data_IF_507686413394
#
_entry.id   IF_507686413394
#
_cell.length_a   1.000
_cell.length_b   1.000
_cell.length_c   1.000
_cell.angle_alpha   90.00
_cell.angle_beta   90.00
_cell.angle_gamma   90.00
#
_symmetry.space_group_name_H-M   'P 1'
#
loop_
_entity.id
_entity.type
_entity.pdbx_description
1 polymer ?
#
# COMPACT_ATOMS: atom_id res chain seq x y z
N UNK A 1 -11.98 35.53 1.37
CA UNK A 1 -11.16 34.38 0.61
C UNK A 1 -10.79 33.42 1.63
N UNK A 2 -12.48 32.33 1.37
CA UNK A 2 -12.33 30.81 1.38
C UNK A 2 -11.41 30.43 1.14
N UNK A 3 -10.08 29.75 1.95
CA UNK A 3 -9.19 28.39 1.61
C UNK A 3 -10.19 27.43 1.03
N UNK A 4 -9.82 27.25 -0.43
CA UNK A 4 -10.00 25.72 -0.58
C UNK A 4 -10.26 24.87 -0.12
N UNK A 5 -11.11 24.06 1.20
CA UNK A 5 -11.19 22.90 1.14
C UNK A 5 -11.20 22.21 0.63
N UNK A 6 -9.94 21.46 0.23
CA UNK A 6 -9.40 20.53 -0.53
C UNK A 6 -9.72 19.37 0.10
N UNK A 7 -11.27 19.02 0.49
CA UNK A 7 -11.70 17.75 0.90
C UNK A 7 -11.58 16.58 -0.03
N UNK A 8 -10.24 16.16 0.26
CA UNK A 8 -9.87 14.51 -0.53
C UNK A 8 -8.64 14.00 0.53
N UNK A 9 -8.54 12.96 -0.05
CA UNK A 9 -6.97 11.66 0.41
C UNK A 9 -7.58 11.28 1.75
N UNK A 10 -8.86 10.46 1.88
CA UNK A 10 -9.05 8.79 1.83
C UNK A 10 -7.29 8.71 0.55
N UNK A 11 -6.57 7.92 1.59
CA UNK A 11 -5.78 7.04 1.67
C UNK A 11 -5.42 6.49 0.16
N UNK A 12 -4.92 6.90 -0.62
CA UNK A 12 -4.48 7.19 -2.15
C UNK A 12 -3.73 5.94 -2.54
N UNK A 13 -4.96 4.31 -2.92
CA UNK A 13 -4.27 3.36 -3.46
C UNK A 13 -4.32 3.90 -4.68
N UNK A 14 -2.77 3.28 -5.13
CA UNK A 14 -2.77 3.01 -6.68
C UNK A 14 -2.22 1.73 -6.80
N UNK A 15 -3.06 0.45 -6.91
CA UNK A 15 -3.00 -0.72 -6.95
C UNK A 15 -2.59 -0.92 -8.77
N UNK A 16 -1.59 -1.70 -9.05
CA UNK A 16 -1.44 -2.89 -10.12
C UNK A 16 -1.32 -3.90 -9.74
N UNK A 17 -2.28 -4.84 -10.19
CA UNK A 17 -1.78 -6.13 -10.12
C UNK A 17 -0.80 -6.84 -11.43
N UNK A 18 0.41 -7.39 -10.40
CA UNK A 18 1.40 -7.59 -11.57
C UNK A 18 2.03 -9.14 -10.88
N UNK A 19 2.60 -9.58 -12.02
CA UNK A 19 3.28 -11.01 -11.32
C UNK A 19 4.44 -10.19 -11.18
N UNK A 20 4.80 -11.41 -10.12
CA UNK A 20 6.24 -11.35 -9.48
C UNK A 20 7.40 -11.52 -10.28
N UNK A 21 8.21 -10.72 -10.73
CA UNK A 21 9.27 -10.47 -11.40
C UNK A 21 9.89 -11.32 -10.74
N UNK A 22 10.53 -12.57 -11.11
CA UNK A 22 12.02 -13.32 -10.76
C UNK A 22 12.67 -12.88 -9.97
N UNK A 23 13.01 -12.57 -8.75
CA UNK A 23 13.88 -12.40 -7.63
C UNK A 23 14.29 -13.77 -7.50
N UNK A 24 15.36 -14.81 -8.06
CA UNK A 24 16.09 -15.83 -8.42
C UNK A 24 15.84 -16.68 -6.41
N UNK A 25 14.86 -16.25 -5.52
CA UNK A 25 14.86 -16.84 -4.10
C UNK A 25 13.58 -16.53 -3.71
N UNK A 26 12.78 -16.35 -4.66
CA UNK A 26 11.13 -16.22 -4.04
C UNK A 26 10.17 -16.67 -4.92
N UNK A 27 9.78 -18.48 -4.93
CA UNK A 27 8.84 -18.68 -5.67
C UNK A 27 7.33 -18.28 -5.04
N UNK A 28 6.24 -18.07 -5.68
CA UNK A 28 4.85 -17.73 -5.86
C UNK A 28 4.35 -16.70 -6.32
N UNK A 29 3.45 -16.91 -6.56
CA UNK A 29 2.55 -15.83 -7.14
C UNK A 29 1.82 -14.48 -5.43
N UNK A 30 1.66 -13.77 -5.75
CA UNK A 30 0.93 -13.05 -4.98
C UNK A 30 0.53 -11.63 -5.80
N UNK A 31 -0.44 -10.81 -5.08
CA UNK A 31 -0.97 -9.59 -5.42
C UNK A 31 -0.76 -8.33 -4.26
N UNK A 32 0.13 -7.51 -5.17
CA UNK A 32 0.79 -6.82 -4.17
C UNK A 32 -0.22 -4.96 -4.57
N UNK A 33 -0.52 -4.25 -3.40
CA UNK A 33 -0.58 -2.86 -3.32
C UNK A 33 -0.05 -2.06 -2.86
N UNK A 34 -0.43 -0.88 -3.31
CA UNK A 34 0.20 0.29 -2.86
C UNK A 34 -0.42 1.50 -2.72
N UNK A 35 -0.51 1.89 -1.51
CA UNK A 35 -1.01 3.23 -1.06
C UNK A 35 0.23 4.38 -0.28
N UNK A 36 0.59 5.21 -1.17
CA UNK A 36 1.18 5.98 -1.45
C UNK A 36 0.85 7.93 -0.73
N UNK A 37 1.43 8.04 0.60
CA UNK A 37 0.90 9.51 0.54
C UNK A 37 1.35 10.47 -0.37
N UNK A 38 0.47 10.76 -0.85
CA UNK A 38 1.01 12.18 -1.77
C UNK A 38 0.56 13.65 -1.67
N UNK A 39 0.49 13.68 -0.39
CA UNK A 39 0.36 14.98 0.62
C UNK A 39 1.06 16.28 0.32
N UNK A 40 0.82 17.49 0.05
CA UNK A 40 1.78 18.55 0.34
C UNK A 40 3.04 18.55 1.01
N UNK A 41 3.05 17.91 2.28
CA UNK A 41 4.46 17.79 2.83
C UNK A 41 5.31 16.47 2.25
N UNK A 42 4.81 15.39 1.81
CA UNK A 42 5.77 14.25 1.27
C UNK A 42 6.76 15.20 -0.13
N UNK A 43 5.89 16.08 -1.23
CA UNK A 43 6.87 16.55 -2.48
C UNK A 43 7.22 15.89 -3.25
N UNK A 44 6.92 16.75 -4.40
CA UNK A 44 7.48 15.60 -5.60
C UNK A 44 8.48 14.71 -5.71
N UNK A 45 9.65 15.97 -5.19
CA UNK A 45 10.96 14.77 -5.02
C UNK A 45 11.24 13.28 -4.14
N UNK A 46 10.37 13.66 -2.73
CA UNK A 46 10.10 12.57 -2.10
C UNK A 46 9.37 11.12 -2.32
N UNK A 47 7.72 12.15 -3.63
CA UNK A 47 7.04 11.40 -3.94
C UNK A 47 7.52 10.38 -4.74
N UNK A 48 8.78 10.41 -5.82
CA UNK A 48 9.52 10.11 -6.69
C UNK A 48 10.01 8.58 -5.78
N UNK A 49 10.74 9.07 -4.73
CA UNK A 49 11.44 7.98 -4.04
C UNK A 49 10.73 6.88 -3.37
N UNK A 50 9.53 7.30 -3.12
CA UNK A 50 8.39 6.04 -2.94
C UNK A 50 8.16 5.26 -4.08
N UNK A 51 7.82 5.87 -5.21
CA UNK A 51 7.44 5.56 -6.19
C UNK A 51 8.82 4.56 -6.39
N UNK A 52 10.40 4.93 -6.63
CA UNK A 52 10.96 4.17 -6.98
C UNK A 52 11.09 2.44 -5.80
N UNK A 53 10.95 3.34 -4.30
CA UNK A 53 10.63 1.66 -3.89
C UNK A 53 9.90 1.43 -3.93
N UNK A 54 8.58 1.63 -4.40
CA UNK A 54 7.29 0.32 -4.84
C UNK A 54 7.81 -0.15 -6.15
N UNK A 55 8.58 0.09 -7.13
CA UNK A 55 9.15 -0.52 -8.48
C UNK A 55 10.24 -1.23 -7.94
N UNK A 56 11.01 -0.58 -6.94
CA UNK A 56 12.14 -2.24 -6.38
C UNK A 56 11.38 -3.20 -5.71
N UNK A 57 10.45 -3.20 -5.06
CA UNK A 57 9.36 -4.25 -4.64
C UNK A 57 8.74 -4.93 -5.92
N UNK A 58 8.04 -4.09 -6.71
CA UNK A 58 7.58 -4.73 -7.58
C UNK A 58 7.88 -3.96 -9.14
N UNK A 59 9.32 -5.05 -9.79
CA UNK A 59 9.72 -4.42 -11.05
C UNK A 59 8.36 -4.50 -12.23
N UNK A 60 7.45 -4.77 -12.36
CA UNK A 60 6.43 -4.81 -13.03
C UNK A 60 5.60 -3.87 -13.08
N UNK A 61 5.52 -3.14 -11.95
CA UNK A 61 5.50 -2.04 -11.99
C UNK A 61 5.28 -0.51 -12.69
N UNK A 62 4.70 -0.79 -13.97
CA UNK A 62 5.01 0.54 -15.34
C UNK A 62 4.07 1.47 -14.58
N UNK A 63 5.07 2.43 -14.18
CA UNK A 63 3.95 3.62 -13.67
C UNK A 63 3.45 4.48 -14.98
N UNK A 64 2.08 4.84 -14.62
CA UNK A 64 1.48 5.46 -15.31
C UNK A 64 1.81 7.19 -15.12
N UNK A 65 2.17 8.11 -15.59
CA UNK A 65 2.73 9.27 -15.48
C UNK A 65 2.82 9.69 -16.11
N UNK A 66 2.35 9.85 -17.81
CA UNK A 66 2.85 10.65 -18.94
C UNK A 66 1.49 11.17 -20.06
N UNK A 67 0.86 11.19 -19.31
CA UNK A 67 -0.34 11.52 -20.57
C UNK A 67 -1.51 12.50 -19.64
N UNK A 68 -1.70 14.11 -19.81
CA UNK A 68 -2.01 14.85 -19.73
C UNK A 68 -3.87 14.52 -20.16
N UNK A 69 -4.14 13.66 -20.54
CA UNK A 69 -5.76 13.40 -21.15
C UNK A 69 -6.06 11.97 -20.53
N UNK A 70 -5.37 11.49 -19.75
CA UNK A 70 -6.15 10.57 -18.91
C UNK A 70 -6.12 10.91 -17.34
N UNK A 71 -7.84 11.17 -17.07
CA UNK A 71 -8.19 11.10 -16.11
C UNK A 71 -8.09 9.89 -15.01
N UNK A 72 -6.84 9.68 -13.98
CA UNK A 72 -6.48 9.14 -13.34
C UNK A 72 -7.73 8.13 -12.76
N UNK A 73 -8.04 7.12 -12.85
CA UNK A 73 -9.03 6.73 -12.10
C UNK A 73 -8.60 5.80 -10.70
N UNK A 74 -8.53 7.31 -9.67
CA UNK A 74 -7.82 7.38 -8.38
C UNK A 74 -9.28 7.09 -7.60
N UNK A 75 -9.56 5.67 -7.55
CA UNK A 75 -10.56 4.95 -6.47
C UNK A 75 -10.17 3.86 -6.03
N UNK A 76 -9.03 4.42 -4.90
CA UNK A 76 -8.76 3.23 -4.08
C UNK A 76 -9.86 3.01 -2.91
N UNK A 77 -10.61 1.84 -4.00
CA UNK A 77 -11.42 1.16 -2.90
C UNK A 77 -10.85 -0.09 -2.35
N UNK A 78 -11.82 -0.54 -1.23
CA UNK A 78 -12.00 -1.67 -0.40
C UNK A 78 -11.76 -2.90 -1.77
N UNK A 79 -12.31 -2.51 -2.67
CA UNK A 79 -12.22 -3.57 -3.72
C UNK A 79 -11.24 -3.49 -4.27
N UNK A 80 -10.20 -3.03 -4.44
CA UNK A 80 -8.99 -3.25 -4.95
C UNK A 80 -8.21 -4.89 -4.91
N UNK A 81 -8.48 -5.43 -4.01
CA UNK A 81 -8.37 -6.95 -4.23
C UNK A 81 -9.49 -7.76 -4.88
N UNK A 82 -10.81 -7.18 -5.30
CA UNK A 82 -11.73 -8.23 -5.96
C UNK A 82 -11.46 -8.49 -7.07
N UNK A 83 -12.35 -9.86 -7.41
CA UNK A 83 -11.53 -9.96 -9.39
C UNK A 83 -11.52 -9.49 -10.24
N UNK A 84 -12.68 -8.48 -10.09
CA UNK A 84 -12.68 -7.33 -11.17
C UNK A 84 -12.24 -6.03 -11.20
N UNK A 85 -11.01 -6.32 -10.20
CA UNK A 85 -9.76 -5.67 -10.26
C UNK A 85 -8.71 -6.73 -10.90
N UNK A 86 -8.72 -7.39 -10.82
CA UNK A 86 -7.44 -8.01 -11.70
C UNK A 86 -7.33 -9.31 -10.22
N UNK A 87 -7.90 -9.38 -8.89
CA UNK A 87 -7.21 -9.72 -7.89
C UNK A 87 -7.22 -11.54 -8.33
N UNK A 88 -5.95 -12.29 -8.20
CA UNK A 88 -6.16 -13.69 -8.27
C UNK A 88 -6.62 -14.24 -6.99
N UNK A 89 -7.36 -15.12 -7.24
CA UNK A 89 -7.71 -16.62 -6.52
C UNK A 89 -6.94 -17.61 -5.99
N UNK A 90 -6.57 -17.00 -4.81
CA UNK A 90 -5.67 -18.39 -4.09
C UNK A 90 -4.06 -17.93 -3.94
N UNK A 91 -4.21 -16.73 -4.06
CA UNK A 91 -2.34 -15.93 -3.93
C UNK A 91 -2.63 -14.85 -2.74
N UNK A 92 -1.75 -14.63 -1.95
CA UNK A 92 -1.59 -14.25 -0.92
C UNK A 92 -2.08 -12.48 -1.57
N UNK A 93 -2.54 -11.70 -0.44
CA UNK A 93 -2.82 -10.55 -1.03
C UNK A 93 -2.51 -9.28 0.11
N UNK A 94 -1.44 -8.64 -0.49
CA UNK A 94 -1.08 -7.89 0.39
C UNK A 94 -0.95 -6.10 -0.17
N UNK A 95 -1.16 -5.04 1.04
CA UNK A 95 -1.45 -3.88 1.10
C UNK A 95 -0.41 -3.26 1.92
N UNK A 96 0.56 -2.34 1.31
CA UNK A 96 1.85 -1.33 1.28
C UNK A 96 1.28 -0.03 1.86
N UNK A 97 1.16 0.47 2.97
CA UNK A 97 0.86 1.75 3.36
C UNK A 97 2.15 2.74 3.39
N UNK A 98 2.23 3.44 3.04
CA UNK A 98 3.76 4.48 2.78
C UNK A 98 3.57 5.86 3.47
N UNK A 99 3.41 6.67 4.55
CA UNK A 99 3.59 7.59 5.20
C UNK A 99 3.99 8.33 5.61
N UNK A 100 4.26 10.38 5.70
CA UNK A 100 4.82 10.90 6.37
C UNK A 100 4.53 11.31 7.67
N UNK A 101 2.76 11.22 7.98
CA UNK A 101 2.28 12.11 8.24
C UNK A 101 1.32 11.32 9.23
N UNK A 102 -0.16 11.66 9.46
CA UNK A 102 -1.32 11.69 10.29
C UNK A 102 -2.23 11.12 9.23
N UNK A 103 -3.17 10.63 9.33
CA UNK A 103 -4.76 10.94 8.60
C UNK A 103 -5.22 11.99 9.05
N UNK A 104 -6.28 12.51 7.98
CA UNK A 104 -7.13 13.34 8.94
C UNK A 104 -8.24 12.69 9.43
N UNK A 105 -8.55 11.50 9.45
CA UNK A 105 -10.13 10.77 10.24
C UNK A 105 -9.46 9.38 10.21
N UNK A 106 -8.51 9.35 11.62
CA UNK A 106 -8.06 7.78 12.29
C UNK A 106 -9.22 7.00 12.09
N UNK A 107 -10.49 7.22 12.62
CA UNK A 107 -11.58 6.68 12.81
C UNK A 107 -11.85 5.88 11.31
N UNK A 108 -11.74 6.44 10.26
CA UNK A 108 -12.37 5.71 9.16
C UNK A 108 -10.92 5.50 8.21
N UNK A 109 -10.00 5.60 8.73
CA UNK A 109 -8.64 5.21 8.69
C UNK A 109 -8.53 3.66 8.93
N UNK A 110 -8.60 3.21 10.68
CA UNK A 110 -8.87 2.43 11.25
C UNK A 110 -9.65 1.40 10.59
N UNK A 111 -11.34 1.84 10.03
CA UNK A 111 -12.31 1.06 9.79
C UNK A 111 -11.35 0.23 8.62
N UNK A 112 -11.33 0.89 7.56
CA UNK A 112 -10.94 0.62 6.40
C UNK A 112 -9.99 -0.55 6.29
N UNK A 113 -8.91 0.02 7.36
CA UNK A 113 -7.87 -1.12 7.72
C UNK A 113 -8.31 -2.81 7.99
N UNK A 114 -9.48 -2.78 9.02
CA UNK A 114 -9.63 -3.45 9.65
C UNK A 114 -10.98 -4.44 8.69
N UNK A 115 -11.41 -3.91 7.79
CA UNK A 115 -12.19 -4.56 6.45
C UNK A 115 -11.02 -5.27 5.77
N UNK A 116 -9.70 -4.50 5.33
CA UNK A 116 -9.01 -5.11 4.25
C UNK A 116 -8.51 -6.51 5.17
N UNK A 117 -8.05 -6.35 6.79
CA UNK A 117 -7.58 -7.29 7.40
C UNK A 117 -8.77 -8.52 7.62
N UNK A 118 -9.87 -8.22 7.45
CA UNK A 118 -10.82 -9.17 7.76
C UNK A 118 -11.11 -9.68 6.17
N UNK A 119 -11.22 -9.07 4.72
CA UNK A 119 -10.73 -10.12 3.94
C UNK A 119 -9.65 -10.71 3.50
N UNK A 120 -8.77 -10.91 4.39
CA UNK A 120 -7.34 -11.72 4.95
C UNK A 120 -6.55 -10.79 3.97
N UNK A 121 -6.86 -9.32 3.35
CA UNK A 121 -5.27 -8.69 3.08
C UNK A 121 -4.68 -8.68 4.28
N UNK A 122 -3.17 -8.78 4.13
CA UNK A 122 -2.36 -8.56 4.72
C UNK A 122 -1.57 -7.03 4.89
N UNK A 123 -1.79 -6.20 5.83
CA UNK A 123 -1.24 -4.65 5.69
C UNK A 123 0.10 -4.71 6.17
N UNK A 124 1.20 -3.85 5.57
CA UNK A 124 2.15 -3.99 5.67
C UNK A 124 2.22 -2.07 5.72
N UNK A 125 2.81 -1.48 7.03
CA UNK A 125 2.86 -0.37 6.70
C UNK A 125 4.62 0.68 6.82
N UNK A 126 4.82 1.42 6.04
CA UNK A 126 5.88 1.70 6.20
C UNK A 126 5.74 3.56 6.42
N UNK A 127 5.87 3.68 8.07
CA UNK A 127 5.74 4.64 8.32
C UNK A 127 7.24 5.94 8.12
N UNK A 128 7.17 6.95 7.55
CA UNK A 128 8.44 8.00 7.29
C UNK A 128 8.72 8.76 8.10
N UNK A 129 10.09 9.09 8.60
CA UNK A 129 10.26 9.97 9.45
C UNK A 129 9.64 9.56 10.64
N UNK A 130 8.78 10.86 11.93
CA UNK A 130 8.87 11.01 12.98
C UNK A 130 7.01 11.61 13.33
N UNK A 131 6.53 11.99 12.06
CA UNK A 131 5.42 13.01 12.52
C UNK A 131 4.14 12.06 12.50
N UNK A 132 3.94 10.81 12.58
CA UNK A 132 3.00 9.76 12.15
C UNK A 132 2.51 9.48 13.90
N UNK A 133 1.24 8.97 13.75
CA UNK A 133 0.27 8.61 14.96
C UNK A 133 0.75 7.37 15.02
N UNK A 134 1.60 7.11 15.93
CA UNK A 134 2.01 5.36 16.34
C UNK A 134 0.97 4.57 16.81
N UNK A 135 -0.78 5.01 17.38
CA UNK A 135 -1.87 4.42 17.27
C UNK A 135 -2.26 3.80 15.82
N UNK A 136 -2.54 5.04 15.14
CA UNK A 136 -2.67 5.01 13.84
C UNK A 136 -1.85 4.21 13.21
N UNK A 137 -0.74 4.08 13.55
CA UNK A 137 -0.16 3.14 12.38
C UNK A 137 -0.06 1.61 12.88
N UNK A 138 -0.12 1.14 14.23
CA UNK A 138 -0.50 -0.10 14.88
C UNK A 138 -1.94 -0.82 14.25
N UNK A 139 -2.54 0.79 14.15
CA UNK A 139 -4.47 0.32 14.10
C UNK A 139 -3.94 0.11 11.91
N UNK A 140 -3.71 0.11 11.67
CA UNK A 140 -3.39 0.12 10.08
C UNK A 140 -2.82 -1.62 9.92
N UNK A 141 -1.61 -1.91 10.38
CA UNK A 141 -0.88 -2.79 10.31
C UNK A 141 -1.60 -4.50 10.37
N UNK A 142 -1.52 -5.15 9.87
CA UNK A 142 -1.80 -6.13 10.25
C UNK A 142 -1.49 -7.29 11.51
N UNK A 143 0.09 -6.57 11.74
CA UNK A 143 0.65 -7.32 12.85
C UNK A 143 1.98 -6.56 13.26
N UNK A 144 2.55 -6.44 14.37
CA UNK A 144 3.58 -5.51 14.61
C UNK A 144 4.56 -5.77 13.82
N UNK A 145 4.87 -7.18 13.15
CA UNK A 145 6.23 -7.31 12.61
C UNK A 145 6.06 -7.13 10.96
N UNK A 146 4.85 -6.23 10.37
CA UNK A 146 3.94 -5.76 9.22
C UNK A 146 4.49 -3.75 9.40
N UNK A 147 5.27 -3.68 10.45
CA UNK A 147 5.42 -2.07 10.42
C UNK A 147 7.13 -1.94 10.46
N UNK A 148 7.61 -1.30 9.31
CA UNK A 148 8.65 -1.24 8.86
C UNK A 148 9.49 0.25 8.57
N UNK A 149 9.45 1.10 10.20
CA UNK A 149 9.44 1.98 10.34
C UNK A 149 10.79 2.79 9.18
N UNK A 150 11.17 3.70 9.09
CA UNK A 150 12.53 4.37 7.92
C UNK A 150 12.58 6.12 8.64
N UNK A 151 13.85 6.32 9.01
CA UNK A 151 13.87 7.70 9.43
C UNK A 151 13.71 8.68 8.62
N UNK A 152 13.66 8.64 7.18
CA UNK A 152 13.05 9.54 6.02
C UNK A 152 13.34 9.04 4.74
N UNK A 153 13.08 9.95 3.86
CA UNK A 153 12.65 9.28 2.40
C UNK A 153 14.33 8.68 2.17
N UNK A 154 15.16 9.38 1.98
CA UNK A 154 16.56 8.78 1.65
C UNK A 154 16.90 6.82 2.56
N UNK A 155 16.24 6.73 3.85
CA UNK A 155 16.21 5.61 4.10
C UNK A 155 15.66 4.34 2.91
N UNK A 156 14.67 5.05 2.18
CA UNK A 156 14.37 4.33 1.11
C UNK A 156 15.01 3.51 0.08
N UNK A 157 16.55 4.36 0.14
CA UNK A 157 17.40 4.03 -1.21
C UNK A 157 17.84 3.36 -0.30
N UNK A 158 18.15 2.43 0.82
CA UNK A 158 19.23 1.72 1.39
C UNK A 158 18.88 0.66 1.06
N UNK A 159 19.88 -0.23 0.64
CA UNK A 159 19.92 -1.77 0.46
C UNK A 159 19.24 -2.66 1.38
N UNK A 160 19.57 -2.38 2.70
CA UNK A 160 19.59 -2.88 3.41
C UNK A 160 17.74 -3.23 3.98
N UNK A 161 17.60 -1.72 4.08
CA UNK A 161 16.05 -1.56 3.78
C UNK A 161 15.18 -2.65 2.87
N UNK A 162 15.41 -2.05 1.77
CA UNK A 162 14.69 -3.03 0.89
C UNK A 162 14.74 -4.05 0.70
N UNK A 163 15.62 -4.74 1.31
CA UNK A 163 15.92 -6.14 0.91
C UNK A 163 15.21 -6.89 1.97
N UNK A 164 15.03 -6.24 3.39
CA UNK A 164 14.41 -6.32 4.48
C UNK A 164 12.67 -6.13 4.19
N UNK A 165 12.64 -5.35 3.76
CA UNK A 165 10.80 -5.33 3.43
C UNK A 165 10.51 -6.03 2.18
N UNK A 166 11.52 -6.53 1.30
CA UNK A 166 11.17 -7.14 -0.14
C UNK A 166 11.06 -8.61 0.81
N UNK A 167 11.64 -8.80 1.46
CA UNK A 167 11.78 -10.19 2.60
C UNK A 167 10.71 -10.45 3.03
N UNK A 168 10.14 -9.52 3.97
CA UNK A 168 8.45 -9.66 4.75
C UNK A 168 7.85 -10.01 3.61
N UNK A 169 7.76 -9.35 2.83
CA UNK A 169 6.43 -9.29 1.13
C UNK A 169 6.47 -10.42 0.70
N UNK A 170 7.93 -10.93 0.66
CA UNK A 170 7.33 -12.05 -0.24
C UNK A 170 7.60 -13.20 1.11
N UNK A 171 7.82 -13.34 1.99
CA UNK A 171 7.21 -14.52 3.07
C UNK A 171 6.36 -14.69 3.49
N UNK A 172 5.26 -13.53 2.77
CA UNK A 172 3.77 -14.06 3.27
C UNK A 172 3.18 -14.92 2.82
N UNK A 173 2.49 -15.94 3.73
CA UNK A 173 1.67 -17.74 3.11
C UNK A 173 1.05 -17.43 2.87
N UNK A 174 0.17 -18.18 2.24
CA UNK A 174 -0.79 -19.04 1.77
C UNK A 174 -2.09 -18.15 1.50
N UNK A 175 -2.92 -18.83 0.53
CA UNK A 175 -4.54 -18.09 0.18
C UNK A 175 -5.11 -17.48 1.36
N UNK A 176 -5.43 -16.33 0.74
CA UNK A 176 -6.03 -15.44 1.15
C UNK A 176 -7.57 -15.55 0.82
N UNK A 177 -8.58 -15.74 1.12
CA UNK A 177 -10.33 -16.83 0.85
C UNK A 177 -10.25 -14.97 0.77
N UNK A 178 -10.65 -14.49 -0.14
CA UNK A 178 -11.80 -13.18 -0.66
C UNK A 178 -12.67 -13.86 -0.21
N UNK A 179 -12.90 -13.81 1.00
CA UNK A 179 -14.61 -14.22 1.19
C UNK A 179 -15.74 -13.33 0.27
N UNK A 180 -16.70 -14.20 -0.60
CA UNK A 180 -17.63 -13.40 -1.41
C UNK A 180 -18.58 -12.52 0.14
N UNK A 181 -18.72 -11.22 -0.34
CA UNK A 181 -20.09 -10.75 0.47
C UNK A 181 -20.90 -11.22 -0.04
N UNK A 182 -21.85 -12.31 1.30
CA UNK A 182 -23.28 -12.40 0.52
C UNK A 182 -23.20 -14.15 0.43
N UNK A 183 -23.34 -14.80 1.63
CA UNK A 183 -24.10 -16.49 1.86
C UNK A 183 -24.59 -16.33 3.39
N UNK A 184 -25.45 -15.03 3.68
CA UNK A 184 -26.94 -15.05 4.62
C UNK A 184 -27.87 -16.38 3.76
N UNK A 185 -28.00 -17.63 4.07
CA UNK A 185 -29.14 -18.03 3.85
C UNK A 185 -29.66 -18.25 5.76
#
# INVERSE_FOLDING_TARGET
MTKLSTSLLILLVVVTITESGRKAKFTGKRDVVFSLDSSASVGTANFEIMKNFARFINPSLHTWEDSDTIRPRYHARINSFSKSYGARTGVPKIAIVMTDGKSQDKDKTCESAKDLRNSGVKIMVIPIGNKVDKEEIKCLASEPSFISPVSNFAGLRNRRFRNRVAKKVFNVKGPVAIGAPGSSG
#
